data_IF_217541055074
#
_entry.id   IF_217541055074
#
_cell.length_a   1.000
_cell.length_b   1.000
_cell.length_c   1.000
_cell.angle_alpha   90.00
_cell.angle_beta   90.00
_cell.angle_gamma   90.00
#
_symmetry.space_group_name_H-M   'P 1'
#
loop_
_entity.id
_entity.type
_entity.pdbx_description
1 polymer ?
#
# COMPACT_ATOMS: atom_id res chain seq x y z
N UNK A 1 0.73 17.04 4.11
CA UNK A 1 0.95 15.77 3.05
C UNK A 1 -0.69 15.11 3.38
N UNK A 2 -1.17 14.79 2.18
CA UNK A 2 -2.63 13.94 1.99
C UNK A 2 -2.42 12.49 1.91
N UNK A 3 -1.96 11.42 2.44
CA UNK A 3 -2.59 10.29 2.03
C UNK A 3 -3.53 9.61 2.53
N UNK A 4 -4.34 8.78 1.52
CA UNK A 4 -5.60 8.20 2.04
C UNK A 4 -5.36 6.51 1.65
N UNK A 5 -6.40 5.96 2.04
CA UNK A 5 -6.30 4.39 2.02
C UNK A 5 -7.60 4.34 1.66
N UNK A 6 -7.58 3.33 0.43
CA UNK A 6 -8.91 2.63 0.16
C UNK A 6 -8.55 1.61 -0.43
N UNK A 7 -9.43 0.63 -0.45
CA UNK A 7 -9.74 -0.98 -1.17
C UNK A 7 -10.09 -0.54 -2.54
N UNK A 8 -9.21 -1.40 -3.25
CA UNK A 8 -9.41 -1.11 -4.92
C UNK A 8 -10.77 -1.63 -5.41
N UNK A 9 -11.83 -2.86 -4.22
CA UNK A 9 -13.04 -2.59 -4.98
C UNK A 9 -14.22 -1.41 -4.29
N UNK A 10 -13.42 -0.66 -3.81
CA UNK A 10 -14.59 0.77 -3.21
C UNK A 10 -14.28 1.53 -4.25
N UNK A 11 -15.48 2.28 -4.72
CA UNK A 11 -15.28 3.26 -5.92
C UNK A 11 -14.65 4.85 -5.91
N UNK A 12 -13.58 5.00 -6.99
CA UNK A 12 -12.74 5.80 -7.24
C UNK A 12 -13.86 7.03 -6.97
N UNK A 13 -12.85 8.29 -5.78
CA UNK A 13 -13.58 9.31 -5.59
C UNK A 13 -12.64 10.41 -6.35
N UNK A 14 -13.72 11.61 -6.91
CA UNK A 14 -12.88 12.27 -7.57
C UNK A 14 -11.70 13.18 -6.37
N UNK A 15 -11.66 12.75 -5.13
CA UNK A 15 -10.54 13.60 -3.95
C UNK A 15 -9.85 12.31 -4.10
N UNK A 16 -9.67 11.40 -4.64
CA UNK A 16 -8.61 10.17 -4.53
C UNK A 16 -7.20 11.10 -4.93
N UNK A 17 -7.12 12.10 -5.76
CA UNK A 17 -5.56 11.78 -6.33
C UNK A 17 -5.01 11.35 -6.80
N UNK A 18 -4.03 11.18 -6.55
CA UNK A 18 -2.99 10.24 -7.49
C UNK A 18 -3.57 8.55 -6.53
N UNK A 19 -3.96 7.69 -7.58
CA UNK A 19 -4.32 6.21 -6.99
C UNK A 19 -3.04 5.44 -7.12
N UNK A 20 -2.45 4.80 -6.16
CA UNK A 20 -1.45 3.99 -6.13
C UNK A 20 -1.61 2.62 -5.53
N UNK A 21 -1.40 1.58 -6.05
CA UNK A 21 -1.91 0.13 -6.41
C UNK A 21 -0.33 -0.06 -5.27
N UNK A 22 -0.87 -1.00 -4.09
CA UNK A 22 0.23 -0.92 -2.75
C UNK A 22 0.46 -2.60 -3.12
N UNK A 23 -0.67 -3.28 -3.16
CA UNK A 23 -0.45 -4.89 -3.22
C UNK A 23 0.50 -5.58 -4.50
N UNK A 24 1.16 -6.64 -4.20
CA UNK A 24 2.55 -7.30 -5.42
C UNK A 24 1.57 -7.87 -6.33
N UNK A 25 0.58 -8.28 -5.53
CA UNK A 25 -0.48 -8.79 -6.87
C UNK A 25 -1.19 -8.12 -7.25
N UNK A 26 -2.14 -8.24 -8.70
CA UNK A 26 -3.62 -7.93 -9.24
C UNK A 26 -4.12 -8.00 -8.93
N UNK A 27 -5.02 -7.36 -8.22
CA UNK A 27 -6.77 -7.33 -7.67
C UNK A 27 -7.33 -8.33 -8.40
N UNK A 28 -8.18 -9.27 -7.83
CA UNK A 28 -8.92 -10.36 -9.02
C UNK A 28 -9.94 -9.51 -9.54
N UNK A 29 -10.36 -10.19 -10.57
CA UNK A 29 -11.80 -9.46 -11.25
C UNK A 29 -11.72 -8.20 -11.29
N UNK A 30 -10.75 -7.65 -11.31
CA UNK A 30 -10.72 -6.03 -11.72
C UNK A 30 -9.81 -5.87 -12.65
N UNK A 31 -10.77 -4.89 -14.01
CA UNK A 31 -9.63 -4.14 -15.05
C UNK A 31 -8.62 -3.05 -14.66
N UNK A 32 -7.53 -2.78 -15.11
CA UNK A 32 -7.31 -1.69 -15.22
C UNK A 32 -7.90 -0.08 -14.97
N UNK A 33 -8.72 -0.48 -15.61
CA UNK A 33 -9.82 0.64 -16.04
C UNK A 33 -10.72 0.89 -14.41
N UNK A 34 -11.53 -0.29 -14.28
CA UNK A 34 -12.29 -0.35 -13.16
C UNK A 34 -11.54 0.17 -11.87
N UNK A 35 -10.27 -0.39 -11.30
CA UNK A 35 -9.59 -0.26 -10.53
C UNK A 35 -9.14 1.35 -10.69
N UNK A 36 -9.16 1.96 -11.81
CA UNK A 36 -8.92 3.50 -11.45
C UNK A 36 -7.31 3.62 -11.14
N UNK A 37 -6.33 3.23 -11.13
CA UNK A 37 -4.63 2.91 -10.66
C UNK A 37 -3.92 3.49 -11.97
N UNK A 38 -3.48 4.76 -11.40
CA UNK A 38 -2.56 5.63 -12.23
C UNK A 38 -0.79 4.99 -11.65
N UNK A 39 -0.58 4.16 -10.73
CA UNK A 39 0.65 3.84 -10.54
C UNK A 39 0.55 2.37 -9.78
N UNK A 40 1.33 1.49 -9.78
CA UNK A 40 1.81 0.14 -9.35
C UNK A 40 3.09 0.38 -8.84
N UNK A 41 3.07 0.53 -7.63
CA UNK A 41 4.02 0.23 -6.73
C UNK A 41 4.66 -1.25 -6.29
N UNK A 42 4.19 -2.53 -6.82
CA UNK A 42 4.06 -3.31 -6.38
C UNK A 42 5.70 -4.31 -5.95
N UNK A 43 6.78 -3.35 -5.50
CA UNK A 43 7.85 -4.03 -5.33
C UNK A 43 8.29 -3.24 -3.89
N UNK A 44 6.81 -1.78 -3.61
CA UNK A 44 6.86 -1.40 -2.52
C UNK A 44 6.18 -2.48 -1.17
N UNK A 45 5.21 -3.21 -1.96
CA UNK A 45 4.52 -4.73 -1.42
C UNK A 45 5.65 -5.23 -0.47
N UNK A 46 4.93 -5.88 0.85
CA UNK A 46 5.96 -6.90 1.82
C UNK A 46 6.48 -7.99 0.54
N UNK A 47 7.72 -8.46 1.51
CA UNK A 47 8.39 -9.62 0.47
C UNK A 47 7.18 -10.64 -0.09
N UNK A 48 7.25 -11.78 -0.97
CA UNK A 48 6.23 -12.84 -0.87
C UNK A 48 7.01 -13.87 0.53
N UNK A 49 7.79 -14.10 1.05
CA UNK A 49 8.03 -14.42 2.26
C UNK A 49 7.35 -14.19 3.52
N UNK A 50 7.57 -12.99 3.94
CA UNK A 50 6.64 -11.45 4.76
C UNK A 50 5.21 -11.85 4.50
N UNK A 51 4.80 -11.68 3.63
CA UNK A 51 3.75 -11.94 3.49
C UNK A 51 2.73 -13.28 3.66
N UNK A 52 3.76 -14.55 3.09
CA UNK A 52 2.59 -15.85 3.56
C UNK A 52 3.76 -16.14 4.63
N UNK A 53 4.21 -16.02 5.38
CA UNK A 53 4.70 -15.82 7.05
C UNK A 53 3.30 -15.15 7.89
N UNK A 54 2.92 -14.01 7.37
CA UNK A 54 1.74 -13.34 8.59
C UNK A 54 0.48 -14.19 8.03
N UNK A 55 0.11 -14.70 6.90
CA UNK A 55 -0.86 -15.78 6.49
C UNK A 55 -2.46 -14.55 6.96
N UNK A 56 -2.49 -13.79 7.02
CA UNK A 56 -3.62 -13.07 7.75
C UNK A 56 -3.94 -13.17 9.37
N UNK A 57 -3.14 -13.38 9.86
CA UNK A 57 -2.84 -13.67 11.47
C UNK A 57 -2.76 -12.65 12.29
N UNK A 58 -3.75 -12.06 13.16
CA UNK A 58 -3.84 -10.68 13.57
C UNK A 58 -2.91 -10.92 14.65
N UNK A 59 -2.62 -11.94 15.19
CA UNK A 59 -1.08 -12.40 16.41
C UNK A 59 -0.13 -11.94 15.81
N UNK A 60 0.18 -12.20 14.79
CA UNK A 60 0.92 -11.49 13.99
C UNK A 60 1.56 -10.19 13.39
N UNK A 61 0.50 -9.32 13.77
CA UNK A 61 0.42 -8.26 13.08
C UNK A 61 1.42 -7.35 13.46
N UNK A 62 1.88 -7.44 14.80
CA UNK A 62 2.95 -6.45 15.81
C UNK A 62 4.32 -6.68 15.12
N UNK A 63 4.75 -8.45 15.01
CA UNK A 63 5.32 -8.64 14.07
C UNK A 63 6.02 -7.90 13.01
N UNK A 64 4.73 -8.68 12.23
CA UNK A 64 4.57 -8.03 10.36
C UNK A 64 4.98 -6.70 10.25
N UNK A 65 4.26 -5.79 10.84
CA UNK A 65 4.56 -4.48 11.14
C UNK A 65 6.07 -4.19 11.33
N UNK A 66 6.98 -4.31 11.73
CA UNK A 66 8.07 -4.89 12.56
C UNK A 66 8.93 -5.18 11.57
N UNK A 67 8.71 -6.29 10.21
CA UNK A 67 9.47 -6.51 9.47
C UNK A 67 9.26 -5.92 8.50
N UNK A 68 8.31 -5.04 7.99
CA UNK A 68 7.99 -4.81 6.81
C UNK A 68 8.25 -3.38 6.84
N UNK A 69 8.25 -2.42 7.78
CA UNK A 69 9.71 -1.45 8.17
C UNK A 69 10.66 -1.26 7.61
N UNK A 70 11.56 -2.89 8.34
CA UNK A 70 12.84 -3.15 8.18
C UNK A 70 13.10 -3.25 6.15
N UNK A 71 12.15 -4.23 5.92
CA UNK A 71 12.11 -4.28 4.40
C UNK A 71 12.05 -2.88 3.39
N UNK A 72 10.69 -1.92 4.20
CA UNK A 72 10.45 -0.55 3.32
C UNK A 72 12.45 0.51 3.79
N UNK A 73 12.91 0.01 4.74
CA UNK A 73 13.79 1.00 5.14
C UNK A 73 15.09 0.49 3.72
N UNK A 74 15.02 -0.67 3.36
CA UNK A 74 15.99 -1.47 2.64
C UNK A 74 15.26 -0.90 1.20
N UNK A 75 14.33 -0.48 1.25
CA UNK A 75 13.51 0.05 -0.38
C UNK A 75 13.71 1.00 -0.52
N UNK A 76 14.67 2.19 -0.41
CA UNK A 76 14.70 3.08 -0.57
C UNK A 76 14.04 4.06 -2.02
N UNK A 77 14.25 3.06 -3.12
CA UNK A 77 13.87 3.50 -4.64
C UNK A 77 12.51 3.76 -4.93
N UNK A 78 11.69 2.64 -4.24
CA UNK A 78 10.06 2.44 -4.31
C UNK A 78 9.36 3.94 -3.17
N UNK A 79 10.43 4.18 -1.76
CA UNK A 79 10.12 5.32 -1.04
C UNK A 79 10.12 6.47 -1.65
N UNK A 80 10.89 6.80 -2.38
CA UNK A 80 11.31 7.76 -2.50
C UNK A 80 10.43 8.09 -4.16
N UNK A 81 10.24 7.28 -4.80
CA UNK A 81 8.96 7.52 -5.80
C UNK A 81 7.66 7.70 -5.18
N UNK A 82 7.32 6.68 -4.13
CA UNK A 82 6.20 7.04 -3.43
C UNK A 82 6.35 8.47 -2.90
N UNK A 83 7.33 8.93 -2.02
CA UNK A 83 7.54 9.98 -1.54
C UNK A 83 7.29 11.63 -2.34
N UNK A 84 7.64 11.40 -3.56
CA UNK A 84 8.15 12.19 -4.84
C UNK A 84 6.13 12.13 -5.32
N UNK A 85 5.60 11.37 -5.05
CA UNK A 85 4.13 11.84 -5.55
C UNK A 85 3.27 11.94 -4.76
N UNK A 86 3.71 11.81 -3.33
CA UNK A 86 2.92 12.39 -1.85
C UNK A 86 3.48 13.95 -1.83
N UNK A 87 4.52 14.41 -2.45
CA UNK A 87 5.22 15.94 -2.17
C UNK A 87 4.22 16.90 -3.82
N UNK A 88 4.01 15.90 -4.88
CA UNK A 88 2.98 16.88 -5.50
C UNK A 88 1.19 17.04 -5.20
N UNK A 89 0.52 15.79 -4.32
CA UNK A 89 -0.17 16.36 -3.95
C UNK A 89 -1.21 14.96 -3.07
N UNK A 90 -2.65 15.30 -3.12
CA UNK A 90 -3.16 13.84 -2.72
C UNK A 90 -3.28 12.52 -3.39
N UNK A 91 -2.58 11.36 -2.43
CA UNK A 91 -1.82 10.56 -2.60
C UNK A 91 -3.12 9.25 -2.14
N UNK A 92 -3.90 8.28 -2.63
CA UNK A 92 -4.50 7.44 -2.60
C UNK A 92 -3.67 6.07 -2.49
N UNK A 93 -3.56 5.19 -1.32
CA UNK A 93 -2.46 4.30 -1.39
C UNK A 93 -3.95 2.99 -1.75
N UNK A 94 -4.14 2.41 -2.72
CA UNK A 94 -4.64 1.09 -3.03
C UNK A 94 -4.96 -0.15 -2.77
N UNK A 95 -5.52 -1.03 -2.16
CA UNK A 95 -4.88 -2.32 -1.45
C UNK A 95 -6.25 -3.05 -2.01
N UNK A 96 -5.87 -4.57 -1.72
CA UNK A 96 -6.87 -5.74 -2.31
C UNK A 96 -7.31 -6.67 -0.88
N UNK A 97 -6.28 -6.51 0.27
CA UNK A 97 -6.97 -7.26 1.13
C UNK A 97 -8.61 -6.77 1.73
N UNK A 98 -8.95 -7.64 2.31
CA UNK A 98 -10.64 -7.72 2.89
C UNK A 98 -10.26 -6.78 4.46
N UNK A 99 -9.55 -7.42 5.00
CA UNK A 99 -8.82 -6.82 5.98
C UNK A 99 -8.54 -5.64 6.08
N UNK A 100 -9.24 -4.26 6.69
CA UNK A 100 -8.97 -3.14 7.13
C UNK A 100 -8.46 -2.65 7.70
N UNK A 101 -8.32 -3.22 8.78
CA UNK A 101 -7.30 -3.33 10.05
C UNK A 101 -5.71 -3.87 10.16
N UNK A 102 -5.62 -4.53 9.45
CA UNK A 102 -4.18 -5.32 9.22
C UNK A 102 -4.32 -5.20 7.57
N UNK A 103 -3.37 -4.29 7.10
CA UNK A 103 -3.29 -4.25 5.41
C UNK A 103 -1.84 -3.80 5.24
N UNK A 104 -1.09 -3.79 4.56
CA UNK A 104 0.44 -3.11 3.86
C UNK A 104 0.15 -1.91 4.10
N UNK A 105 -1.16 -1.18 3.28
CA UNK A 105 -1.53 0.38 3.17
C UNK A 105 -1.48 1.05 4.13
N UNK A 106 -1.56 0.54 5.53
CA UNK A 106 -1.61 1.14 6.87
C UNK A 106 0.00 2.02 7.31
N UNK A 107 0.68 0.32 7.12
CA UNK A 107 2.18 0.38 7.41
C UNK A 107 2.77 1.30 6.58
N UNK A 108 2.62 1.55 5.28
CA UNK A 108 3.17 2.53 4.33
C UNK A 108 2.71 3.96 5.05
N UNK A 109 1.82 3.65 4.73
CA UNK A 109 0.93 5.72 5.11
C UNK A 109 1.45 5.84 6.44
N UNK A 110 2.07 5.01 7.36
CA UNK A 110 3.12 5.16 8.96
C UNK A 110 4.12 5.22 8.45
N UNK A 111 4.69 4.59 8.10
CA UNK A 111 6.01 5.03 7.50
C UNK A 111 6.52 6.35 6.53
N UNK A 112 5.82 7.03 5.52
CA UNK A 112 5.53 7.66 5.13
C UNK A 112 5.64 9.03 5.87
N UNK A 113 4.87 9.20 6.30
CA UNK A 113 4.00 10.20 7.67
C UNK A 113 5.42 10.34 8.57
N UNK A 114 6.37 9.36 9.08
CA UNK A 114 7.26 9.24 10.44
C UNK A 114 8.09 10.38 9.66
N UNK A 115 8.72 10.03 8.98
CA UNK A 115 9.76 10.98 8.03
C UNK A 115 9.55 11.93 7.65
#
# INVERSE_FOLDING_TARGET
MKIKIKRVYEEPAQDDGMRILVDRLWPRGLTKQKANIDLWLKDIAPSTELRKWFNHDPEKWKEFRKRYNEELKKNTNQIEVLEKEVKKGTVTLVYGAKDKEHNEALILKEFVNRE
#
